data_IF_668795422386
#
_entry.id   IF_668795422386
#
_cell.length_a   1.000
_cell.length_b   1.000
_cell.length_c   1.000
_cell.angle_alpha   90.00
_cell.angle_beta   90.00
_cell.angle_gamma   90.00
#
_symmetry.space_group_name_H-M   'P 1'
#
loop_
_entity.id
_entity.type
_entity.pdbx_description
1 polymer ?
#
# COMPACT_ATOMS: atom_id res chain seq x y z
N UNK A 1 -0.04 -15.66 -8.35
CA UNK A 1 -0.39 -13.87 -8.09
C UNK A 1 -1.03 -12.78 -8.82
N UNK A 2 -1.56 -12.30 -9.17
CA UNK A 2 -1.67 -11.14 -9.94
C UNK A 2 -2.15 -10.20 -9.57
N UNK A 3 -2.14 -8.98 -10.64
CA UNK A 3 -3.10 -7.64 -10.24
C UNK A 3 -4.14 -7.58 -12.28
N UNK A 4 -5.15 -7.65 -12.11
CA UNK A 4 -6.21 -7.59 -13.15
C UNK A 4 -7.37 -6.43 -12.99
N UNK A 5 -6.98 -5.76 -14.38
CA UNK A 5 -7.92 -4.20 -14.57
C UNK A 5 -8.70 -4.60 -15.72
N UNK A 6 -9.86 -4.30 -15.84
CA UNK A 6 -10.87 -4.18 -16.96
C UNK A 6 -11.45 -3.48 -17.11
N UNK A 7 -11.98 -2.17 -17.93
CA UNK A 7 -12.26 -1.16 -18.31
C UNK A 7 -13.05 -0.11 -16.39
N UNK A 8 -11.39 0.22 -17.00
CA UNK A 8 -11.91 0.78 -14.85
C UNK A 8 -11.52 2.23 -15.37
N UNK A 9 -12.48 3.11 -14.78
CA UNK A 9 -12.55 4.38 -14.72
C UNK A 9 -12.62 4.80 -13.22
N UNK A 10 -11.98 6.17 -12.99
CA UNK A 10 -12.14 7.18 -12.10
C UNK A 10 -12.21 8.19 -12.45
N UNK A 11 -13.03 9.00 -12.01
CA UNK A 11 -13.16 10.43 -12.11
C UNK A 11 -13.59 11.16 -10.61
N UNK A 12 -12.71 12.40 -10.28
CA UNK A 12 -12.33 13.13 -9.13
C UNK A 12 -13.66 14.08 -9.00
N UNK A 13 -13.84 14.40 -7.65
CA UNK A 13 -15.01 15.09 -7.07
C UNK A 13 -14.95 16.60 -7.64
N UNK A 14 -14.06 16.83 -8.52
CA UNK A 14 -14.12 18.44 -9.25
C UNK A 14 -14.26 17.92 -10.68
N UNK A 15 -14.59 17.00 -11.09
CA UNK A 15 -15.05 16.36 -12.44
C UNK A 15 -13.99 16.24 -13.08
N UNK A 16 -12.54 15.65 -12.99
CA UNK A 16 -11.74 15.58 -13.62
C UNK A 16 -11.57 13.93 -14.15
N UNK A 17 -11.89 13.51 -15.06
CA UNK A 17 -11.38 12.19 -15.34
C UNK A 17 -9.85 11.73 -15.31
N UNK A 18 -9.48 10.73 -14.21
CA UNK A 18 -8.28 10.38 -14.04
C UNK A 18 -7.90 9.20 -14.67
N UNK A 19 -8.81 8.09 -14.83
CA UNK A 19 -8.77 7.00 -15.56
C UNK A 19 -9.98 6.42 -16.39
N UNK A 20 -9.69 6.05 -17.29
CA UNK A 20 -10.79 5.95 -18.87
C UNK A 20 -10.80 5.12 -19.35
N UNK A 21 -11.45 3.60 -18.71
CA UNK A 21 -11.49 2.48 -19.14
C UNK A 21 -10.06 1.40 -19.18
N UNK A 22 -9.35 1.99 -18.41
CA UNK A 22 -7.83 1.29 -18.06
C UNK A 22 -8.28 -0.16 -18.19
N UNK A 23 -7.45 -0.87 -18.74
CA UNK A 23 -6.95 -2.54 -19.15
C UNK A 23 -5.77 -2.72 -18.73
N UNK A 24 -5.67 -3.23 -17.38
CA UNK A 24 -4.17 -3.90 -17.04
C UNK A 24 -3.88 -5.39 -16.27
N UNK A 25 -3.15 -6.08 -17.02
CA UNK A 25 -2.35 -7.57 -16.41
C UNK A 25 -1.06 -7.46 -16.01
N UNK A 26 -1.01 -8.07 -14.65
CA UNK A 26 0.39 -8.35 -14.25
C UNK A 26 0.24 -9.28 -13.47
N UNK A 27 1.72 -10.08 -14.33
CA UNK A 27 1.92 -11.76 -13.52
C UNK A 27 2.37 -11.37 -12.29
N UNK A 28 2.92 -12.77 -11.80
CA UNK A 28 3.43 -12.85 -10.62
C UNK A 28 5.12 -12.68 -10.88
N UNK A 29 5.45 -12.11 -10.33
CA UNK A 29 6.88 -12.03 -10.39
C UNK A 29 7.33 -10.88 -11.91
N UNK A 30 6.49 -10.66 -12.33
CA UNK A 30 6.35 -9.48 -13.51
C UNK A 30 7.01 -7.76 -12.88
N UNK A 31 7.74 -7.30 -13.71
CA UNK A 31 8.15 -5.72 -13.14
C UNK A 31 7.22 -4.65 -14.27
N UNK A 32 6.57 -4.07 -14.02
CA UNK A 32 5.84 -3.05 -14.85
C UNK A 32 6.47 -1.39 -14.24
N UNK A 33 6.37 -1.27 -15.54
CA UNK A 33 6.75 0.67 -15.41
C UNK A 33 5.90 1.48 -15.93
N UNK A 34 5.68 2.58 -14.97
CA UNK A 34 4.63 3.08 -15.20
C UNK A 34 4.92 4.54 -15.69
N UNK A 35 4.90 4.74 -16.88
CA UNK A 35 5.45 6.13 -17.84
C UNK A 35 4.70 6.90 -18.16
N UNK A 36 4.45 8.94 -18.34
CA UNK A 36 3.14 9.08 -18.64
C UNK A 36 3.74 10.77 -18.43
N UNK A 37 2.76 12.03 -18.39
CA UNK A 37 3.16 12.99 -18.38
C UNK A 37 2.16 13.32 -16.87
N UNK A 38 2.72 14.57 -16.39
CA UNK A 38 2.11 14.94 -15.08
C UNK A 38 0.34 15.17 -15.26
N UNK A 39 -0.23 14.53 -14.40
CA UNK A 39 -1.44 14.55 -14.45
C UNK A 39 -2.33 13.43 -15.26
N UNK A 40 -1.20 12.35 -15.64
CA UNK A 40 -2.24 11.33 -16.55
C UNK A 40 -2.65 9.90 -16.01
N UNK A 41 -2.70 10.25 -14.41
CA UNK A 41 -3.43 9.29 -13.76
C UNK A 41 -2.85 8.48 -12.96
N UNK A 42 -1.87 8.20 -12.90
CA UNK A 42 -0.52 7.51 -12.49
C UNK A 42 -0.66 7.00 -11.11
N UNK A 43 -0.47 7.73 -10.44
CA UNK A 43 -1.00 8.19 -8.91
C UNK A 43 -2.15 7.78 -8.79
N UNK A 44 -3.24 8.21 -9.16
CA UNK A 44 -4.71 7.02 -9.26
C UNK A 44 -4.93 5.71 -9.30
N UNK A 45 -4.27 5.30 -10.65
CA UNK A 45 -3.86 4.17 -10.88
C UNK A 45 -3.33 3.27 -9.71
N UNK A 46 -1.90 3.66 -8.99
CA UNK A 46 -1.69 2.94 -8.54
C UNK A 46 -2.28 3.10 -7.08
N UNK A 47 -2.91 4.31 -6.64
CA UNK A 47 -4.17 3.88 -5.81
C UNK A 47 -5.21 2.87 -5.58
N UNK A 48 -5.57 2.80 -6.71
CA UNK A 48 -6.76 1.72 -6.78
C UNK A 48 -5.63 0.14 -7.09
N UNK A 49 -4.32 -0.31 -7.48
CA UNK A 49 -4.04 -1.22 -7.21
C UNK A 49 -3.49 -1.67 -6.17
N UNK A 50 -3.16 -0.37 -4.61
CA UNK A 50 -3.08 -0.67 -3.67
C UNK A 50 -4.46 -0.91 -2.99
N UNK A 51 -5.71 -1.06 -3.58
CA UNK A 51 -6.80 -1.28 -2.49
C UNK A 51 -6.90 0.48 -1.99
N UNK A 52 -6.84 0.97 -2.24
CA UNK A 52 -7.16 2.30 -1.22
C UNK A 52 -7.85 3.48 -2.06
N UNK A 53 -7.96 3.40 -3.11
CA UNK A 53 -9.02 3.77 -4.15
C UNK A 53 -10.09 2.82 -4.82
N UNK A 54 -11.36 3.16 -4.40
CA UNK A 54 -12.14 2.50 -5.20
C UNK A 54 -12.66 2.91 -6.61
N UNK A 55 -12.56 2.40 -7.81
CA UNK A 55 -13.04 2.78 -8.71
C UNK A 55 -14.21 3.25 -9.54
N UNK A 56 -14.53 3.92 -10.07
CA UNK A 56 -15.99 4.25 -10.37
C UNK A 56 -16.85 3.38 -11.43
N UNK A 57 -16.07 3.25 -11.96
CA UNK A 57 -15.99 1.96 -13.19
C UNK A 57 -15.24 0.72 -13.38
N UNK A 58 -16.21 -0.42 -13.79
CA UNK A 58 -14.64 -1.54 -14.09
C UNK A 58 -14.65 -2.47 -13.19
N UNK A 59 -13.62 -3.58 -13.46
CA UNK A 59 -14.01 -4.84 -12.52
C UNK A 59 -11.61 -4.57 -12.23
N UNK A 60 -11.83 -4.75 -10.78
CA UNK A 60 -10.40 -5.18 -10.25
C UNK A 60 -10.36 -6.29 -9.57
N UNK A 61 -9.02 -7.35 -9.82
CA UNK A 61 -8.96 -7.99 -9.18
C UNK A 61 -7.48 -8.37 -8.71
N UNK A 62 -7.05 -7.98 -7.05
CA UNK A 62 -5.88 -8.22 -7.07
C UNK A 62 -5.21 -9.58 -6.09
N UNK A 63 -4.41 -9.82 -6.27
CA UNK A 63 -4.40 -11.27 -5.74
C UNK A 63 -4.93 -12.22 -5.28
N UNK A 64 -5.67 -12.46 -6.47
CA UNK A 64 -6.45 -13.74 -6.40
C UNK A 64 -8.23 -12.96 -5.96
N UNK A 65 -8.00 -11.70 -5.49
CA UNK A 65 -9.39 -11.32 -4.58
C UNK A 65 -10.10 -9.88 -5.44
N UNK A 66 -11.86 -10.03 -5.34
CA UNK A 66 -11.99 -8.66 -5.49
C UNK A 66 -12.26 -7.67 -4.29
N UNK A 67 -11.16 -6.59 -4.20
CA UNK A 67 -11.41 -6.12 -3.05
C UNK A 67 -12.35 -5.02 -2.25
N UNK A 68 -13.47 -4.85 -3.86
CA UNK A 68 -14.74 -3.81 -3.03
C UNK A 68 -16.03 -4.82 -2.86
N UNK A 69 -15.54 -6.04 -3.18
CA UNK A 69 -17.12 -7.28 -2.81
C UNK A 69 -16.20 -8.12 -1.62
N UNK A 70 -15.06 -7.52 -1.23
CA UNK A 70 -14.32 -8.16 0.03
C UNK A 70 -15.10 -7.61 1.36
N UNK A 71 -15.29 -8.52 2.11
CA UNK A 71 -15.49 -8.13 3.56
C UNK A 71 -14.66 -6.99 4.13
N UNK A 72 -14.73 -6.43 5.23
CA UNK A 72 -13.92 -5.05 5.82
C UNK A 72 -12.52 -5.65 6.47
N UNK A 73 -12.86 -7.25 6.54
CA UNK A 73 -11.32 -7.74 7.40
C UNK A 73 -10.82 -8.65 6.49
N UNK A 74 -11.38 -8.84 5.36
CA UNK A 74 -10.40 -9.18 4.25
C UNK A 74 -10.08 -8.37 3.65
N UNK A 75 -10.61 -7.09 3.58
CA UNK A 75 -10.10 -6.12 2.99
C UNK A 75 -9.01 -5.36 3.04
N UNK A 76 -8.27 -5.74 4.24
CA UNK A 76 -7.19 -4.98 5.74
C UNK A 76 -6.39 -5.92 4.86
N UNK A 77 -6.98 -7.31 5.02
CA UNK A 77 -5.66 -8.70 4.82
C UNK A 77 -4.94 -8.59 3.75
N UNK A 78 -6.02 -8.31 2.72
CA UNK A 78 -5.77 -7.71 0.95
C UNK A 78 -4.01 -6.88 1.28
N UNK A 79 -4.84 -5.85 1.83
CA UNK A 79 -4.21 -4.01 1.76
C UNK A 79 -2.53 -4.63 2.38
N UNK A 80 -2.82 -5.13 3.86
CA UNK A 80 -1.51 -5.94 4.23
C UNK A 80 -0.38 -6.65 3.55
N UNK A 81 -0.81 -7.36 2.39
CA UNK A 81 0.30 -7.94 1.58
C UNK A 81 0.52 -7.12 0.27
N UNK A 82 -0.08 -5.63 0.17
CA UNK A 82 0.98 -4.94 -0.61
C UNK A 82 1.46 -3.77 -0.33
N UNK A 83 2.78 -3.56 -0.61
CA UNK A 83 3.51 -2.51 -0.02
C UNK A 83 3.30 -1.45 -0.94
N UNK A 84 3.58 -0.17 -0.29
CA UNK A 84 2.98 1.00 -1.40
C UNK A 84 4.51 2.00 -0.38
N UNK A 85 5.32 2.09 -1.51
CA UNK A 85 5.99 3.28 -1.33
C UNK A 85 6.02 4.46 -2.10
N UNK A 86 5.37 5.51 -0.64
CA UNK A 86 4.95 7.08 -1.26
C UNK A 86 5.90 7.65 -1.31
N UNK A 87 6.25 8.97 -2.53
CA UNK A 87 7.27 9.67 -2.62
C UNK A 87 7.61 10.90 -1.83
N UNK A 88 6.50 10.88 -0.99
CA UNK A 88 6.56 11.94 0.04
C UNK A 88 5.86 10.80 1.47
N UNK A 89 6.83 10.23 2.80
CA UNK A 89 5.74 9.79 3.21
C UNK A 89 4.84 10.21 4.03
N UNK A 90 3.40 9.61 4.29
CA UNK A 90 2.80 10.35 5.38
C UNK A 90 2.75 10.57 6.25
N UNK A 91 3.86 10.68 7.06
CA UNK A 91 4.56 10.25 8.26
C UNK A 91 4.23 12.28 8.87
N UNK A 92 3.62 12.34 10.04
CA UNK A 92 3.25 13.78 11.05
C UNK A 92 4.59 13.82 11.57
N UNK A 93 4.89 15.34 11.31
CA UNK A 93 6.34 15.42 11.63
C UNK A 93 6.97 15.61 12.47
N UNK A 94 6.11 15.34 13.85
CA UNK A 94 6.63 14.85 15.09
C UNK A 94 6.58 13.09 15.32
N UNK A 95 6.16 12.14 14.75
CA UNK A 95 5.93 10.81 15.15
C UNK A 95 7.53 10.53 15.30
N UNK A 96 7.60 9.59 16.50
CA UNK A 96 9.09 8.57 16.37
C UNK A 96 8.72 7.57 15.89
N UNK A 97 10.24 7.38 15.27
CA UNK A 97 10.52 6.18 14.09
C UNK A 97 10.16 4.89 14.57
N UNK A 98 10.00 4.80 15.44
CA UNK A 98 9.74 3.13 16.54
C UNK A 98 8.15 3.41 16.27
N UNK A 99 7.01 4.36 16.51
CA UNK A 99 6.12 4.04 16.33
C UNK A 99 5.35 4.37 14.75
N UNK A 100 5.93 4.84 14.04
CA UNK A 100 5.74 4.62 12.41
C UNK A 100 5.99 3.60 11.53
N UNK A 101 7.06 2.93 12.24
CA UNK A 101 7.44 1.46 11.78
C UNK A 101 6.39 0.40 12.36
N UNK A 102 6.34 0.55 13.93
CA UNK A 102 5.23 -0.59 14.33
C UNK A 102 3.42 -0.03 14.04
N UNK A 103 3.35 0.79 13.47
CA UNK A 103 1.85 1.41 12.52
C UNK A 103 1.79 0.21 11.13
N UNK A 104 2.79 0.16 10.70
CA UNK A 104 2.64 -0.90 9.58
C UNK A 104 2.10 -1.93 9.87
N UNK A 105 2.73 -2.75 11.43
CA UNK A 105 2.39 -3.92 11.31
C UNK A 105 1.03 -4.17 11.64
N UNK A 106 -0.31 -2.64 12.37
CA UNK A 106 -1.10 -2.92 13.07
C UNK A 106 -2.44 -3.69 11.88
N UNK A 107 -2.11 -3.78 10.47
CA UNK A 107 -3.34 -4.45 9.57
C UNK A 107 -2.74 -6.08 9.52
N UNK A 108 -1.85 -6.63 10.37
CA UNK A 108 -1.79 -8.07 11.10
C UNK A 108 -2.16 -8.58 12.17
N UNK A 109 -2.17 -7.37 13.24
CA UNK A 109 -2.52 -7.60 14.32
C UNK A 109 -4.12 -7.47 15.00
N UNK A 110 -4.67 -8.18 16.21
CA UNK A 110 -5.82 -8.15 16.35
C UNK A 110 -5.73 -6.86 17.45
N UNK A 111 -7.24 -6.27 17.56
CA UNK A 111 -7.18 -4.61 17.92
C UNK A 111 -6.61 -4.74 19.21
N UNK A 112 -6.70 -5.55 20.15
CA UNK A 112 -5.78 -5.51 21.73
C UNK A 112 -4.68 -5.39 21.51
N UNK A 113 -3.71 -5.75 20.77
CA UNK A 113 -1.85 -6.01 20.84
C UNK A 113 -1.89 -4.94 19.93
N UNK A 114 -2.67 -4.32 18.88
CA UNK A 114 -2.88 -2.91 18.74
C UNK A 114 -2.55 -1.67 19.61
N UNK A 115 -4.06 -1.70 20.36
CA UNK A 115 -3.92 -0.87 21.34
C UNK A 115 -2.70 -1.29 22.82
N UNK A 116 -2.57 -2.34 22.65
CA UNK A 116 -1.79 -2.26 23.99
C UNK A 116 0.25 -1.56 23.46
N UNK A 117 0.15 -2.04 22.13
CA UNK A 117 1.59 -1.65 21.29
C UNK A 117 1.63 0.18 21.53
N UNK A 118 0.43 0.75 21.27
CA UNK A 118 0.56 1.98 22.08
C UNK A 118 1.24 3.13 23.00
N UNK A 119 0.78 2.05 23.96
CA UNK A 119 0.97 2.08 25.36
C UNK A 119 2.48 1.45 25.57
N UNK A 120 2.69 0.49 25.40
CA UNK A 120 4.18 -0.20 25.34
C UNK A 120 4.57 -1.00 24.25
N UNK A 121 5.68 -0.54 23.33
CA UNK A 121 6.10 -0.93 22.25
C UNK A 121 6.79 -2.70 22.04
N UNK A 122 6.10 -3.38 21.75
CA UNK A 122 6.31 -4.73 21.83
C UNK A 122 7.52 -5.27 21.49
N UNK A 123 8.09 -4.47 20.66
CA UNK A 123 9.22 -4.78 20.15
C UNK A 123 10.24 -3.50 19.69
N UNK A 124 10.28 -2.96 20.20
CA UNK A 124 11.99 -2.01 19.62
C UNK A 124 12.68 -2.74 19.29
N UNK A 125 13.54 -3.97 19.17
CA UNK A 125 14.52 -4.02 18.80
C UNK A 125 14.40 -4.85 17.52
N UNK A 126 13.06 -5.17 16.77
CA UNK A 126 12.88 -5.48 15.91
C UNK A 126 12.55 -4.25 14.74
N UNK A 127 12.23 -3.27 15.51
CA UNK A 127 11.87 -1.65 14.49
C UNK A 127 13.58 -1.62 14.33
N UNK A 128 14.24 -1.41 15.24
CA UNK A 128 15.49 -0.73 15.41
C UNK A 128 16.27 -1.55 14.16
N UNK A 129 16.52 -2.69 13.53
CA UNK A 129 16.71 -3.66 12.89
C UNK A 129 16.42 -3.09 11.47
N UNK A 130 14.84 -3.19 11.30
CA UNK A 130 13.90 -2.30 9.99
C UNK A 130 14.58 -1.29 9.68
N UNK A 131 15.06 0.22 10.55
CA UNK A 131 15.41 1.63 10.38
C UNK A 131 16.85 1.13 9.99
N UNK A 132 17.56 0.32 10.21
CA UNK A 132 19.29 0.26 9.86
C UNK A 132 20.04 -0.81 8.98
N UNK A 133 19.27 -1.06 7.97
CA UNK A 133 19.39 -2.53 6.69
C UNK A 133 21.11 -2.28 6.49
N UNK A 134 21.58 -0.98 6.59
CA UNK A 134 22.97 -0.57 6.22
C UNK A 134 24.14 -0.78 7.45
N UNK A 135 23.93 -0.79 8.37
CA UNK A 135 25.47 -0.28 9.29
C UNK A 135 26.37 -1.80 9.66
N UNK A 136 25.81 -2.95 9.70
CA UNK A 136 26.65 -3.96 9.65
C UNK A 136 27.64 -4.82 9.00
N UNK A 137 28.48 -3.30 7.65
CA UNK A 137 29.33 -3.80 6.91
C UNK A 137 30.47 -2.46 7.17
N UNK A 138 30.81 -2.10 8.39
CA UNK A 138 32.47 -1.69 7.98
C UNK A 138 33.25 -1.95 9.36
N UNK A 139 34.14 -3.37 9.39
CA UNK A 139 34.81 -3.39 10.02
C UNK A 139 35.09 -5.12 9.54
N UNK A 140 36.31 -4.80 9.02
CA UNK A 140 37.80 -5.18 8.33
C UNK A 140 37.89 -4.98 7.58
N UNK A 141 39.44 -4.39 7.44
CA UNK A 141 40.72 -4.23 6.78
C UNK A 141 41.50 -3.53 7.60
#
# INVERSE_FOLDING_TARGET
MSFMLEGVGFTHANGHRALAGVDLRVAAGERVALIGASGAGKTTLLRVLAASLRPGSGRVELLGSAPWAASPRDLRRLRARIGVVHQAPPIPPRQRVVTAVLAGRLGQWPLWKSLASLVWPADPDGAIATAHPHSAKRGEL
#
